data_IF_507895626199
#
_entry.id   IF_507895626199
#
_cell.length_a   1.000
_cell.length_b   1.000
_cell.length_c   1.000
_cell.angle_alpha   90.00
_cell.angle_beta   90.00
_cell.angle_gamma   90.00
#
_symmetry.space_group_name_H-M   'P 1'
#
loop_
_entity.id
_entity.type
_entity.pdbx_description
1 polymer ?
#
# COMPACT_ATOMS: atom_id res chain seq x y z
N UNK A 1 7.02 18.47 24.86
CA UNK A 1 5.95 19.37 23.94
C UNK A 1 4.99 17.79 23.31
N UNK A 2 3.75 17.39 24.00
CA UNK A 2 3.22 15.93 22.91
C UNK A 2 2.04 16.83 22.19
N UNK A 3 2.31 16.54 20.81
CA UNK A 3 1.06 16.69 20.16
C UNK A 3 0.98 14.85 19.56
N UNK A 4 -0.20 15.32 19.37
CA UNK A 4 -1.23 13.70 19.22
C UNK A 4 -2.18 13.94 18.03
N UNK A 5 -1.19 13.57 16.95
CA UNK A 5 -2.26 14.63 15.86
C UNK A 5 -3.12 13.00 15.03
N UNK A 6 -4.36 13.13 15.26
CA UNK A 6 -5.49 11.67 14.62
C UNK A 6 -5.68 12.64 13.01
N UNK A 7 -5.41 11.52 12.13
CA UNK A 7 -6.14 11.73 10.83
C UNK A 7 -7.20 10.89 10.38
N UNK A 8 -8.44 11.14 10.49
CA UNK A 8 -9.63 10.65 10.22
C UNK A 8 -9.06 11.67 8.74
N UNK A 9 -9.39 9.78 7.94
CA UNK A 9 -9.19 10.03 5.96
C UNK A 9 -10.32 8.99 5.36
N UNK A 10 -11.06 9.31 4.95
CA UNK A 10 -12.13 7.69 4.75
C UNK A 10 -11.58 7.57 2.90
N UNK A 11 -11.27 6.56 2.52
CA UNK A 11 -10.81 6.26 1.38
C UNK A 11 -11.56 7.06 0.22
N UNK A 12 -11.83 7.75 -0.88
CA UNK A 12 -12.32 7.80 -2.07
C UNK A 12 -12.76 6.56 -2.66
N UNK A 13 -12.38 5.54 -2.69
CA UNK A 13 -12.47 4.27 -2.91
C UNK A 13 -13.02 3.48 -1.56
N UNK A 14 -13.86 3.04 -1.09
CA UNK A 14 -14.25 2.35 0.51
C UNK A 14 -14.20 1.12 0.27
N UNK A 15 -13.39 -0.24 1.15
CA UNK A 15 -13.22 -1.01 1.34
C UNK A 15 -14.61 -1.38 2.29
N UNK A 16 -15.47 -2.55 1.63
CA UNK A 16 -16.68 -3.26 2.23
C UNK A 16 -16.18 -3.50 3.55
N UNK A 17 -16.89 -3.74 4.76
CA UNK A 17 -16.13 -4.77 5.90
C UNK A 17 -16.54 -5.98 5.45
N UNK A 18 -17.42 -6.77 5.22
CA UNK A 18 -18.00 -8.04 4.43
C UNK A 18 -16.90 -8.37 3.19
N UNK A 19 -15.81 -7.24 2.90
CA UNK A 19 -15.05 -8.69 1.86
C UNK A 19 -13.68 -8.22 2.61
N UNK A 20 -13.51 -8.20 4.10
CA UNK A 20 -12.08 -8.14 5.24
C UNK A 20 -12.50 -9.49 5.72
N UNK A 21 -11.11 -10.05 5.31
CA UNK A 21 -10.60 -11.48 5.41
C UNK A 21 -9.60 -11.43 7.06
N UNK A 22 -9.97 -12.03 8.08
CA UNK A 22 -9.27 -12.31 8.34
C UNK A 22 -8.37 -13.58 8.37
N UNK A 23 -7.09 -13.66 9.28
CA UNK A 23 -6.02 -15.14 9.63
C UNK A 23 -5.19 -15.08 7.68
N UNK A 24 -5.00 -14.24 7.52
CA UNK A 24 -3.95 -14.25 6.16
C UNK A 24 -2.59 -14.34 6.71
N UNK A 25 -1.47 -14.93 6.08
CA UNK A 25 -0.27 -15.10 6.52
C UNK A 25 0.23 -13.86 5.65
N UNK A 26 1.63 -13.41 6.72
CA UNK A 26 2.05 -12.46 6.13
C UNK A 26 3.51 -13.34 5.66
N UNK A 27 4.10 -12.83 4.69
CA UNK A 27 5.49 -13.82 3.95
C UNK A 27 6.46 -12.61 4.63
N UNK A 28 7.07 -12.39 5.13
CA UNK A 28 8.40 -11.41 5.43
C UNK A 28 9.61 -11.43 4.63
N UNK A 29 10.08 -10.66 4.17
CA UNK A 29 11.60 -10.57 3.35
C UNK A 29 13.01 -11.50 4.15
N UNK A 30 12.33 -11.46 5.39
CA UNK A 30 13.76 -12.09 6.31
C UNK A 30 12.81 -13.17 7.19
N UNK A 31 13.35 -14.44 7.40
CA UNK A 31 13.31 -15.38 8.53
C UNK A 31 11.63 -15.80 7.92
N UNK A 32 11.20 -17.15 8.79
CA UNK A 32 10.51 -17.82 8.20
C UNK A 32 9.05 -17.41 8.38
N UNK A 33 7.70 -17.73 7.15
CA UNK A 33 6.73 -17.57 7.36
C UNK A 33 6.27 -17.06 8.87
N UNK A 34 6.10 -15.83 9.19
CA UNK A 34 5.12 -15.78 10.68
C UNK A 34 3.66 -16.24 10.06
N UNK A 35 3.17 -16.81 10.88
CA UNK A 35 1.94 -16.82 11.28
C UNK A 35 1.11 -15.65 12.00
N UNK A 36 1.79 -14.49 11.75
CA UNK A 36 1.30 -13.19 11.94
C UNK A 36 -0.40 -13.29 11.29
N UNK A 37 -1.31 -13.54 11.98
CA UNK A 37 -3.04 -13.58 11.04
C UNK A 37 -3.02 -11.96 11.19
N UNK A 38 -3.51 -11.89 9.81
CA UNK A 38 -3.59 -10.23 9.07
C UNK A 38 -5.30 -10.59 8.76
N UNK A 39 -5.86 -9.18 9.56
CA UNK A 39 -6.90 -8.61 8.38
C UNK A 39 -6.43 -7.99 7.21
N UNK A 40 -7.10 -8.85 6.04
CA UNK A 40 -6.68 -8.03 4.93
C UNK A 40 -8.02 -7.89 4.30
N UNK A 41 -8.28 -6.42 3.88
CA UNK A 41 -9.19 -5.72 3.08
C UNK A 41 -9.24 -5.49 1.89
N UNK A 42 -10.44 -6.27 0.72
CA UNK A 42 -10.03 -6.57 -0.12
C UNK A 42 -11.31 -5.13 -1.07
N UNK A 43 -10.96 -5.08 -2.21
CA UNK A 43 -11.43 -4.64 -2.81
C UNK A 43 -11.02 -4.40 -4.77
N UNK A 44 -12.19 -4.81 -5.61
CA UNK A 44 -12.39 -4.87 -7.16
C UNK A 44 -12.22 -3.14 -7.27
N UNK A 45 -11.59 -2.49 -8.20
CA UNK A 45 -11.88 -1.46 -8.84
C UNK A 45 -11.06 -0.66 -9.60
N UNK A 46 -10.89 0.35 -10.28
CA UNK A 46 -9.77 1.64 -11.13
C UNK A 46 -8.89 2.14 -9.99
N UNK A 47 -8.09 1.94 -9.66
CA UNK A 47 -6.69 2.11 -9.62
C UNK A 47 -5.80 3.14 -10.31
N UNK A 48 -5.26 4.65 -9.73
CA UNK A 48 -3.99 4.74 -10.61
C UNK A 48 -2.85 3.96 -10.38
N UNK A 49 -2.31 3.39 -11.25
CA UNK A 49 -1.19 2.11 -11.37
C UNK A 49 -0.01 2.95 -12.24
N UNK A 50 0.94 2.31 -11.73
CA UNK A 50 2.07 2.64 -12.17
C UNK A 50 3.26 1.37 -12.33
N UNK A 51 3.52 0.69 -13.21
CA UNK A 51 4.59 -0.38 -13.02
C UNK A 51 5.63 0.52 -13.42
N UNK A 52 6.59 -0.40 -11.92
CA UNK A 52 7.65 -0.11 -11.81
C UNK A 52 9.08 -1.00 -12.33
N UNK A 53 8.51 -2.16 -12.72
CA UNK A 53 9.22 -3.41 -13.07
C UNK A 53 10.40 -3.58 -13.58
N UNK A 54 10.68 -3.01 -14.50
CA UNK A 54 11.81 -2.74 -15.10
C UNK A 54 12.69 -1.35 -14.60
N UNK A 55 12.03 -0.57 -13.90
CA UNK A 55 12.98 0.22 -13.03
C UNK A 55 13.68 0.21 -11.78
N UNK A 56 12.76 -0.47 -10.03
CA UNK A 56 13.26 -1.76 -9.21
C UNK A 56 12.61 -2.54 -9.07
N UNK A 57 11.87 -3.27 -10.01
CA UNK A 57 11.46 -4.06 -10.03
C UNK A 57 10.43 -4.42 -8.64
N UNK A 58 9.53 -3.11 -8.90
CA UNK A 58 8.37 -2.94 -7.85
C UNK A 58 6.79 -2.08 -8.58
N UNK A 59 5.99 -2.81 -8.10
CA UNK A 59 4.34 -1.98 -8.66
C UNK A 59 3.78 -0.68 -7.75
N UNK A 60 3.39 0.09 -7.97
CA UNK A 60 2.82 1.67 -7.58
C UNK A 60 1.72 1.56 -7.28
N UNK A 61 0.61 1.87 -6.36
CA UNK A 61 -0.53 2.04 -6.20
C UNK A 61 -0.65 3.55 -5.93
N UNK A 62 -1.82 4.58 -5.71
CA UNK A 62 -2.51 5.49 -5.40
C UNK A 62 -4.09 5.33 -5.00
N UNK A 63 -4.18 5.42 -3.18
CA UNK A 63 -5.30 5.65 -2.90
C UNK A 63 -5.63 6.84 -2.35
N UNK A 64 -6.47 7.73 -3.09
CA UNK A 64 -6.73 8.78 -2.83
C UNK A 64 -7.93 8.87 -1.69
N UNK A 65 -8.04 9.92 -0.81
CA UNK A 65 -8.91 10.21 -0.11
C UNK A 65 -9.91 11.12 -0.87
N UNK A 66 -11.15 10.66 0.01
CA UNK A 66 -12.02 11.59 -0.46
C UNK A 66 -12.50 13.12 0.29
N UNK A 67 -12.64 13.85 -1.03
CA UNK A 67 -12.75 15.42 -1.00
C UNK A 67 -11.19 16.11 -0.52
N UNK A 68 -9.85 15.17 -0.79
CA UNK A 68 -8.74 15.58 0.05
C UNK A 68 -7.62 15.40 -1.16
N UNK A 69 -7.00 16.82 -1.41
CA UNK A 69 -5.46 16.36 -2.16
C UNK A 69 -4.78 14.93 -1.54
N UNK A 70 -4.36 14.70 -0.26
CA UNK A 70 -3.83 13.81 0.36
C UNK A 70 -4.44 12.22 -0.41
N UNK A 71 -3.00 11.57 -0.63
CA UNK A 71 -3.42 10.29 -1.57
C UNK A 71 -2.26 9.38 -0.54
N UNK A 72 -2.56 8.32 -0.22
CA UNK A 72 -1.63 6.93 0.23
C UNK A 72 -1.45 6.22 -1.41
N UNK A 73 0.16 6.42 -1.52
CA UNK A 73 1.02 5.55 -2.19
C UNK A 73 1.61 4.28 -1.61
N UNK A 74 1.07 2.83 -2.12
CA UNK A 74 1.93 1.85 -1.84
C UNK A 74 2.70 1.82 -3.19
N UNK A 75 3.85 1.47 -2.55
CA UNK A 75 4.96 0.63 -3.30
C UNK A 75 5.09 -0.58 -2.73
N UNK A 76 4.91 -1.78 -3.93
CA UNK A 76 4.87 -3.66 -3.28
C UNK A 76 6.11 -3.86 -4.34
N UNK A 77 7.16 -4.32 -4.16
CA UNK A 77 8.00 -5.15 -4.53
C UNK A 77 7.42 -6.73 -4.95
N UNK A 78 7.40 -6.65 -6.53
CA UNK A 78 7.70 -8.00 -7.10
C UNK A 78 7.98 -9.12 -6.67
N UNK A 79 7.04 -10.46 -6.91
CA UNK A 79 7.70 -11.57 -6.27
C UNK A 79 9.34 -11.68 -6.20
N UNK A 80 10.95 -12.10 -5.14
CA UNK A 80 11.65 -12.22 -5.02
C UNK A 80 12.54 -10.96 -4.76
N UNK A 81 12.08 -9.92 -5.07
CA UNK A 81 12.51 -8.26 -5.22
C UNK A 81 12.53 -8.14 -3.20
N UNK A 82 13.43 -7.61 -2.94
CA UNK A 82 13.33 -7.61 -1.59
C UNK A 82 13.00 -6.25 -1.71
N UNK A 83 12.27 -5.46 -0.02
CA UNK A 83 11.91 -4.34 0.07
C UNK A 83 13.37 -3.81 -0.06
N UNK A 84 14.06 -4.55 0.70
CA UNK A 84 15.60 -3.02 1.09
C UNK A 84 16.02 -2.82 -0.49
N UNK A 85 16.42 -3.85 -1.22
CA UNK A 85 16.30 -3.25 -2.97
C UNK A 85 15.78 -2.47 -3.83
N UNK A 86 14.32 -2.35 -3.06
CA UNK A 86 13.55 -1.61 -3.79
C UNK A 86 13.59 0.16 -3.27
N UNK A 87 13.94 0.17 -2.04
CA UNK A 87 14.13 1.26 -0.94
C UNK A 87 15.45 1.79 -1.61
N UNK A 88 16.61 1.18 -2.01
CA UNK A 88 18.01 1.52 -2.50
C UNK A 88 18.22 2.20 -3.84
N UNK A 89 17.26 1.65 -4.84
CA UNK A 89 16.72 2.73 -5.85
C UNK A 89 15.41 3.55 -5.94
N UNK A 90 14.90 3.47 -5.00
CA UNK A 90 13.44 4.52 -4.61
C UNK A 90 14.24 5.83 -4.88
N UNK A 91 13.84 6.80 -5.70
CA UNK A 91 14.23 8.13 -5.97
C UNK A 91 13.06 9.30 -5.89
N UNK A 92 13.22 10.47 -5.56
CA UNK A 92 12.13 11.60 -5.48
C UNK A 92 11.82 11.72 -7.03
N UNK A 93 12.43 11.12 -8.18
CA UNK A 93 11.74 11.30 -9.84
C UNK A 93 10.49 10.28 -9.64
N UNK A 94 10.98 8.84 -9.14
CA UNK A 94 9.99 7.58 -9.26
C UNK A 94 8.55 7.86 -8.60
N UNK A 95 8.73 8.79 -6.98
CA UNK A 95 7.58 8.82 -6.74
C UNK A 95 6.76 9.79 -6.90
N UNK A 96 7.43 10.90 -7.93
CA UNK A 96 6.96 12.08 -8.91
C UNK A 96 6.54 11.61 -10.22
N UNK A 97 6.26 10.24 -10.66
CA UNK A 97 6.03 9.72 -11.94
C UNK A 97 4.58 10.44 -12.52
N UNK A 98 4.77 11.33 -13.54
CA UNK A 98 3.45 12.12 -13.86
C UNK A 98 2.58 10.82 -14.50
N UNK A 99 2.98 9.88 -15.15
CA UNK A 99 2.38 9.13 -15.93
C UNK A 99 1.61 8.08 -14.87
N UNK A 100 0.39 8.24 -14.61
CA UNK A 100 -0.57 6.89 -13.95
C UNK A 100 -1.36 6.67 -15.03
N UNK A 101 -1.87 5.64 -15.13
CA UNK A 101 -3.02 4.40 -15.45
C UNK A 101 -3.80 3.78 -14.92
N UNK A 102 -4.69 4.52 -14.88
CA UNK A 102 -6.25 3.98 -14.16
C UNK A 102 -6.58 2.19 -14.35
N UNK A 103 -6.17 1.46 -13.70
CA UNK A 103 -6.08 -0.04 -14.31
C UNK A 103 -7.01 -0.75 -13.06
N UNK A 104 -7.71 -2.08 -13.51
CA UNK A 104 -8.73 -2.30 -12.75
C UNK A 104 -8.25 -3.70 -12.06
N UNK A 105 -7.88 -3.17 -10.97
CA UNK A 105 -7.28 -3.79 -10.03
C UNK A 105 -7.78 -4.67 -8.91
N UNK A 106 -7.43 -5.82 -8.47
CA UNK A 106 -8.48 -6.41 -7.21
C UNK A 106 -7.08 -6.78 -6.34
N UNK A 107 -7.30 -5.17 -5.12
CA UNK A 107 -6.84 -5.00 -4.34
C UNK A 107 -7.04 -5.67 -2.85
N UNK A 108 -5.71 -5.78 -2.09
CA UNK A 108 -5.43 -6.53 -1.05
C UNK A 108 -5.00 -5.55 -0.57
N UNK A 109 -5.11 -5.22 0.38
CA UNK A 109 -4.21 -4.31 1.61
C UNK A 109 -4.57 -4.48 3.29
N UNK A 110 -3.62 -4.65 4.20
CA UNK A 110 -4.12 -5.00 5.70
C UNK A 110 -4.77 -3.99 6.22
N UNK A 111 -5.59 -4.00 7.23
CA UNK A 111 -6.50 -3.45 7.92
C UNK A 111 -5.15 -2.44 8.95
N UNK A 112 -4.75 -1.55 8.47
CA UNK A 112 -3.84 -0.66 9.62
C UNK A 112 -4.30 -0.28 10.63
N UNK A 113 -3.89 0.20 11.90
CA UNK A 113 -4.26 0.79 12.73
C UNK A 113 -2.22 1.41 13.00
N UNK A 114 -2.39 2.45 12.58
CA UNK A 114 -0.82 3.20 12.99
C UNK A 114 -1.06 4.06 14.01
N UNK A 115 -0.17 3.20 15.14
CA UNK A 115 0.14 4.10 16.52
C UNK A 115 1.45 4.26 16.37
N UNK A 116 1.92 5.59 16.69
CA UNK A 116 3.23 6.27 16.75
C UNK A 116 3.60 6.98 18.02
N UNK A 117 4.68 6.03 18.80
CA UNK A 117 4.60 6.62 20.12
C UNK A 117 6.26 8.06 19.56
N UNK A 118 6.02 8.75 19.95
CA UNK A 118 7.10 10.19 19.79
C UNK A 118 7.63 10.29 21.12
#
# INVERSE_FOLDING_TARGET
MCSLDFFPAAWQVEFQVQSTVDGNTLYPDIGPPQEKKLTLMMKNGLFPYVDLTSKIGAQMIHLPFTNKDPTITIILPNKNIKLSQVESNLTPALLNSPTTTNQNIFLWIPKWKFEFES
#
